data_IF_153677140921
#
_entry.id   IF_153677140921
#
_cell.length_a   1.000
_cell.length_b   1.000
_cell.length_c   1.000
_cell.angle_alpha   90.00
_cell.angle_beta   90.00
_cell.angle_gamma   90.00
#
_symmetry.space_group_name_H-M   'P 1'
#
loop_
_entity.id
_entity.type
_entity.pdbx_description
1 polymer ?
#
# COMPACT_ATOMS: atom_id res chain seq x y z
N UNK A 1 35.52 -48.46 93.68
CA UNK A 1 34.90 -48.11 92.51
C UNK A 1 35.66 -47.87 91.73
N UNK A 2 35.14 -48.22 90.37
CA UNK A 2 35.28 -47.72 89.00
C UNK A 2 34.65 -46.61 88.14
N UNK A 3 35.32 -45.41 88.31
CA UNK A 3 34.35 -43.96 88.08
C UNK A 3 34.44 -44.12 86.61
N UNK A 4 32.85 -44.45 85.55
CA UNK A 4 33.29 -44.42 84.09
C UNK A 4 32.93 -42.85 84.02
N UNK A 5 33.61 -42.42 82.96
CA UNK A 5 32.83 -41.15 82.04
C UNK A 5 32.93 -41.58 80.87
N UNK A 6 31.99 -41.29 80.32
CA UNK A 6 31.61 -41.74 78.95
C UNK A 6 31.62 -39.87 78.07
N UNK A 7 32.08 -40.32 77.13
CA UNK A 7 32.03 -39.62 76.01
C UNK A 7 31.19 -39.65 74.52
N UNK A 8 30.18 -38.41 74.46
CA UNK A 8 29.37 -38.65 73.46
C UNK A 8 29.97 -37.49 71.93
N UNK A 9 30.15 -38.53 70.69
CA UNK A 9 30.66 -37.96 69.95
C UNK A 9 29.36 -38.07 68.99
N UNK A 10 29.05 -36.91 68.38
CA UNK A 10 28.09 -36.73 67.28
C UNK A 10 28.99 -36.73 65.49
N UNK A 11 28.90 -37.65 64.92
CA UNK A 11 29.55 -37.71 63.61
C UNK A 11 27.92 -36.66 63.10
N UNK A 12 28.64 -35.37 62.22
CA UNK A 12 27.76 -35.23 61.23
C UNK A 12 28.55 -35.23 59.93
N UNK A 13 27.11 -35.29 58.61
CA UNK A 13 27.85 -35.23 57.43
C UNK A 13 27.15 -33.79 56.58
N UNK A 14 27.52 -33.40 55.51
CA UNK A 14 26.85 -32.30 54.74
C UNK A 14 25.68 -32.92 53.99
N UNK A 15 24.58 -31.68 53.63
CA UNK A 15 23.26 -32.53 52.94
C UNK A 15 23.87 -32.86 52.07
N UNK A 16 22.98 -33.85 50.85
CA UNK A 16 23.50 -34.16 49.45
C UNK A 16 23.70 -33.34 48.43
N UNK A 17 24.52 -33.06 47.54
CA UNK A 17 24.42 -32.16 46.53
C UNK A 17 23.36 -32.65 45.65
N UNK A 18 22.74 -31.41 45.61
CA UNK A 18 21.69 -31.61 44.24
C UNK A 18 21.80 -30.42 43.07
N UNK A 19 21.46 -30.43 41.99
CA UNK A 19 21.56 -30.07 41.04
C UNK A 19 20.66 -29.59 40.30
N UNK A 20 19.59 -28.12 39.87
CA UNK A 20 19.21 -28.13 38.98
C UNK A 20 19.27 -26.83 37.85
N UNK A 21 18.53 -27.30 36.30
CA UNK A 21 19.14 -26.41 35.44
C UNK A 21 17.56 -25.99 34.85
N UNK A 22 17.91 -24.64 34.79
CA UNK A 22 17.02 -23.79 33.78
C UNK A 22 17.55 -23.86 31.99
N UNK A 23 16.82 -24.22 30.98
CA UNK A 23 17.25 -24.13 29.81
C UNK A 23 16.66 -22.88 29.06
N UNK A 24 17.41 -22.30 28.17
CA UNK A 24 16.35 -21.60 27.15
C UNK A 24 16.93 -22.62 25.99
N UNK A 25 16.07 -22.51 24.99
CA UNK A 25 16.11 -23.38 23.81
C UNK A 25 16.98 -22.56 22.74
N UNK A 26 17.41 -23.43 21.88
CA UNK A 26 18.30 -22.49 20.70
C UNK A 26 17.38 -22.59 19.23
N UNK A 27 17.93 -21.37 18.55
CA UNK A 27 16.84 -21.23 18.06
C UNK A 27 17.59 -22.44 16.47
N UNK A 28 16.39 -22.93 15.79
CA UNK A 28 16.61 -24.14 14.56
C UNK A 28 18.24 -24.01 13.87
N UNK A 29 18.85 -24.58 14.23
CA UNK A 29 20.62 -24.51 13.55
C UNK A 29 21.24 -23.14 14.10
N UNK A 30 20.83 -22.45 15.09
CA UNK A 30 21.79 -21.39 16.15
C UNK A 30 22.27 -22.19 16.86
N UNK A 31 23.50 -21.05 17.72
CA UNK A 31 23.97 -21.52 18.81
C UNK A 31 24.12 -20.56 20.33
N UNK A 32 22.42 -20.11 20.62
CA UNK A 32 21.76 -19.40 21.26
C UNK A 32 21.11 -19.48 22.25
N UNK A 33 21.31 -21.21 22.63
CA UNK A 33 20.72 -21.72 23.64
C UNK A 33 21.62 -21.22 24.54
N UNK A 34 21.11 -21.71 26.30
CA UNK A 34 22.21 -21.62 27.58
C UNK A 34 21.17 -22.15 28.53
N UNK A 35 22.41 -23.15 29.50
CA UNK A 35 21.58 -23.74 30.47
C UNK A 35 22.54 -22.97 32.01
N UNK A 36 21.17 -22.47 32.87
CA UNK A 36 21.63 -22.01 34.04
C UNK A 36 21.42 -23.29 35.34
N UNK A 37 22.47 -23.13 35.90
CA UNK A 37 23.30 -24.69 36.54
C UNK A 37 22.69 -23.85 38.24
N UNK A 38 22.06 -24.23 39.19
CA UNK A 38 21.89 -24.19 40.67
C UNK A 38 22.19 -25.44 41.05
N UNK A 39 23.17 -25.13 41.99
CA UNK A 39 23.78 -25.95 42.89
C UNK A 39 23.32 -25.96 44.28
N UNK A 40 23.14 -27.05 45.04
CA UNK A 40 22.62 -26.73 46.38
C UNK A 40 22.92 -28.03 46.98
N UNK A 41 23.40 -27.71 48.44
CA UNK A 41 24.23 -29.58 49.06
C UNK A 41 25.48 -29.42 49.14
N UNK A 42 26.05 -30.33 49.50
CA UNK A 42 27.86 -30.96 49.46
C UNK A 42 28.37 -30.13 50.68
N UNK A 43 29.79 -29.72 50.31
CA UNK A 43 30.54 -28.71 50.61
C UNK A 43 30.87 -27.37 49.76
N UNK A 44 30.27 -26.29 50.04
CA UNK A 44 30.85 -25.30 49.02
C UNK A 44 32.33 -25.23 48.48
N UNK A 45 32.38 -24.69 47.36
CA UNK A 45 33.63 -24.63 46.29
C UNK A 45 33.47 -25.70 45.56
N UNK A 46 32.13 -25.54 44.65
CA UNK A 46 32.10 -26.66 43.67
C UNK A 46 33.14 -26.36 42.41
N UNK A 47 33.39 -27.45 41.60
CA UNK A 47 34.16 -27.48 40.31
C UNK A 47 32.82 -28.29 39.20
N UNK A 48 33.06 -27.89 37.92
CA UNK A 48 32.17 -28.42 37.22
C UNK A 48 32.86 -28.62 35.68
N UNK A 49 32.60 -29.95 35.39
CA UNK A 49 32.46 -30.68 34.37
C UNK A 49 31.57 -30.79 33.05
N UNK A 50 31.76 -29.83 31.93
CA UNK A 50 30.47 -30.21 31.02
C UNK A 50 30.99 -30.80 30.08
N UNK A 51 30.56 -31.87 29.32
CA UNK A 51 30.86 -32.65 28.09
C UNK A 51 30.76 -31.80 27.15
N UNK A 52 30.63 -30.77 26.94
CA UNK A 52 31.00 -29.81 25.43
C UNK A 52 32.36 -29.85 25.22
N UNK A 53 33.24 -29.99 25.95
CA UNK A 53 34.66 -28.90 25.89
C UNK A 53 35.73 -30.34 25.38
N UNK A 54 35.15 -31.09 25.96
CA UNK A 54 35.65 -32.81 26.35
C UNK A 54 37.05 -32.51 27.42
N UNK A 55 37.32 -33.82 27.96
CA UNK A 55 38.34 -33.88 29.02
C UNK A 55 39.46 -33.00 29.32
N UNK A 56 39.72 -31.83 30.67
CA UNK A 56 40.27 -30.99 30.28
C UNK A 56 41.09 -30.90 31.79
N UNK A 57 42.32 -30.63 32.12
CA UNK A 57 42.85 -30.94 33.52
C UNK A 57 43.65 -29.46 33.39
N UNK A 58 43.60 -28.48 34.34
CA UNK A 58 42.45 -28.43 35.40
C UNK A 58 41.41 -28.19 34.42
N UNK A 59 39.86 -29.09 35.01
CA UNK A 59 38.41 -28.40 34.61
C UNK A 59 38.24 -27.13 35.50
N UNK A 60 38.32 -26.27 34.29
CA UNK A 60 37.59 -24.84 34.78
C UNK A 60 36.15 -24.23 33.95
N UNK A 61 35.50 -25.33 33.81
CA UNK A 61 34.30 -24.79 32.88
C UNK A 61 33.67 -23.48 33.91
N UNK A 62 32.53 -23.12 33.72
CA UNK A 62 31.81 -22.21 34.06
C UNK A 62 30.55 -22.18 34.54
N UNK A 63 29.95 -22.61 35.80
CA UNK A 63 28.83 -22.89 36.14
C UNK A 63 27.45 -22.87 35.69
N UNK A 64 27.65 -22.19 34.48
CA UNK A 64 26.56 -21.77 33.74
C UNK A 64 27.10 -21.98 32.23
N UNK A 65 26.60 -22.65 30.93
CA UNK A 65 26.25 -22.55 29.39
C UNK A 65 26.25 -21.56 28.45
N UNK A 66 26.43 -20.59 27.91
CA UNK A 66 25.28 -19.95 26.57
C UNK A 66 25.97 -19.95 25.35
N UNK A 67 25.39 -19.78 24.36
CA UNK A 67 25.92 -19.92 22.65
C UNK A 67 25.63 -21.40 22.50
N UNK A 68 24.74 -22.43 23.06
CA UNK A 68 24.89 -23.41 22.97
C UNK A 68 24.06 -23.82 21.95
N UNK A 69 24.03 -25.08 20.57
CA UNK A 69 23.50 -25.59 20.11
C UNK A 69 22.16 -27.15 20.63
N UNK A 70 21.27 -26.77 19.84
CA UNK A 70 20.41 -28.02 20.42
C UNK A 70 21.10 -29.41 20.38
N UNK A 71 21.30 -30.15 22.07
CA UNK A 71 21.80 -31.20 21.96
C UNK A 71 21.99 -31.87 23.68
N UNK A 72 22.12 -33.09 23.77
CA UNK A 72 22.29 -33.45 25.43
C UNK A 72 23.53 -33.05 25.29
N UNK A 73 23.52 -32.32 27.21
CA UNK A 73 24.61 -32.04 27.82
C UNK A 73 24.70 -32.54 29.14
N UNK A 74 25.94 -32.71 29.63
CA UNK A 74 26.12 -33.75 30.68
C UNK A 74 26.90 -32.45 31.68
N UNK A 75 26.87 -32.16 32.78
CA UNK A 75 27.51 -31.95 33.82
C UNK A 75 27.87 -32.63 34.93
N UNK A 76 29.01 -32.73 35.37
CA UNK A 76 29.32 -33.44 36.76
C UNK A 76 30.12 -32.43 37.90
N UNK A 77 29.79 -32.31 39.07
CA UNK A 77 29.89 -31.35 39.75
C UNK A 77 30.54 -31.95 40.75
N UNK A 78 31.49 -31.44 40.92
CA UNK A 78 32.85 -31.80 42.38
C UNK A 78 32.58 -30.70 43.65
N UNK A 79 32.35 -31.04 44.41
CA UNK A 79 31.85 -30.11 45.89
C UNK A 79 33.66 -29.93 46.19
N UNK A 80 34.06 -29.64 47.66
CA UNK A 80 35.15 -29.32 48.12
C UNK A 80 35.28 -30.61 49.06
N UNK A 81 34.98 -31.39 49.13
CA UNK A 81 35.15 -33.07 49.92
C UNK A 81 35.58 -33.85 49.03
N UNK A 82 35.46 -33.50 47.35
CA UNK A 82 35.33 -34.72 46.24
C UNK A 82 34.42 -35.37 46.03
N UNK A 83 33.32 -34.72 46.54
CA UNK A 83 32.05 -35.56 46.24
C UNK A 83 31.36 -35.01 45.03
N UNK A 84 30.34 -36.27 43.99
CA UNK A 84 30.14 -35.69 43.05
C UNK A 84 28.95 -36.02 42.43
N UNK A 85 28.19 -35.13 41.84
CA UNK A 85 26.70 -35.43 41.43
C UNK A 85 26.68 -34.96 39.74
N UNK A 86 26.08 -35.68 38.98
CA UNK A 86 26.26 -35.43 37.50
C UNK A 86 24.73 -35.25 37.32
N UNK A 87 24.16 -34.41 36.28
CA UNK A 87 23.22 -34.37 35.95
C UNK A 87 23.29 -34.11 34.12
N UNK A 88 22.51 -34.73 33.66
CA UNK A 88 22.17 -34.79 32.32
C UNK A 88 20.75 -33.91 31.58
N UNK A 89 20.74 -32.77 31.18
CA UNK A 89 20.08 -31.76 30.04
C UNK A 89 20.00 -31.55 29.30
N UNK A 90 19.01 -31.28 28.45
CA UNK A 90 18.57 -31.47 27.10
C UNK A 90 18.42 -29.56 26.88
N UNK A 91 19.23 -29.14 25.99
CA UNK A 91 19.10 -27.68 24.82
C UNK A 91 17.97 -27.97 23.85
N UNK A 92 16.93 -27.82 23.35
CA UNK A 92 15.58 -27.85 22.71
C UNK A 92 16.10 -26.72 21.65
N UNK A 93 15.21 -27.42 20.60
CA UNK A 93 14.71 -26.38 19.34
C UNK A 93 13.63 -26.49 18.95
N UNK A 94 13.41 -25.44 18.17
CA UNK A 94 11.84 -25.50 17.25
C UNK A 94 11.90 -26.84 16.16
N UNK A 95 10.94 -26.63 15.98
CA UNK A 95 10.91 -28.03 14.26
C UNK A 95 10.90 -27.23 13.27
N UNK A 96 11.46 -25.89 13.26
CA UNK A 96 11.59 -25.39 11.70
C UNK A 96 12.07 -23.89 12.26
N UNK A 97 12.70 -23.19 11.03
CA UNK A 97 13.27 -22.04 11.61
C UNK A 97 11.85 -21.04 11.30
N UNK A 98 12.09 -19.89 12.34
CA UNK A 98 11.18 -18.54 12.44
C UNK A 98 11.14 -18.62 10.66
N UNK A 99 9.96 -18.57 10.10
CA UNK A 99 9.61 -18.24 8.28
C UNK A 99 8.62 -17.66 8.48
N UNK A 100 8.81 -16.50 7.96
CA UNK A 100 7.32 -15.36 8.05
C UNK A 100 7.07 -15.50 6.40
N UNK A 101 5.46 -15.68 6.15
CA UNK A 101 4.93 -15.14 4.54
C UNK A 101 4.19 -14.31 4.58
N UNK A 102 3.96 -13.21 3.34
CA UNK A 102 3.34 -11.88 3.32
C UNK A 102 2.39 -12.55 2.17
N UNK A 103 1.26 -11.40 2.31
CA UNK A 103 -0.05 -11.94 1.45
C UNK A 103 -0.16 -10.08 1.37
N UNK A 104 -0.14 -9.37 0.46
CA UNK A 104 -0.56 -7.80 0.37
C UNK A 104 -1.62 -7.43 -0.27
N UNK A 105 -2.51 -6.54 0.36
CA UNK A 105 -3.64 -5.41 -0.81
C UNK A 105 -2.98 -4.46 -0.96
N UNK A 106 -3.30 -4.26 -2.56
CA UNK A 106 -2.56 -2.65 -3.12
C UNK A 106 -3.87 -2.04 -2.33
N UNK A 107 -3.29 -0.89 -2.87
CA UNK A 107 -4.01 0.64 -2.61
C UNK A 107 -5.16 0.87 -3.62
N UNK A 108 -6.26 0.98 -3.17
CA UNK A 108 -7.00 1.58 -4.11
C UNK A 108 -6.98 2.93 -5.12
N UNK A 109 -7.12 3.83 -4.44
CA UNK A 109 -7.26 4.63 -4.92
C UNK A 109 -5.83 5.91 -4.57
N UNK A 110 -5.40 6.32 -5.53
CA UNK A 110 -4.49 7.74 -5.66
C UNK A 110 -4.23 8.26 -4.01
N UNK A 111 -3.35 8.17 -2.90
CA UNK A 111 -3.25 8.99 -1.70
C UNK A 111 -4.32 8.41 -0.18
N UNK A 112 -4.85 7.33 -1.29
CA UNK A 112 -5.72 6.77 -0.14
C UNK A 112 -4.87 5.45 0.56
N UNK A 113 -5.55 5.36 2.56
CA UNK A 113 -5.34 4.43 2.88
C UNK A 113 -6.00 3.31 2.75
N UNK A 114 -5.89 2.12 1.80
CA UNK A 114 -6.47 1.26 1.46
C UNK A 114 -6.14 -0.11 1.77
N UNK A 115 -4.82 0.03 1.56
CA UNK A 115 -3.97 -0.96 1.70
C UNK A 115 -3.93 -1.97 2.79
N UNK A 116 -3.40 -3.38 2.70
CA UNK A 116 -3.58 -4.17 3.63
C UNK A 116 -2.56 -5.44 3.67
N UNK A 117 -1.64 -5.61 4.81
CA UNK A 117 -0.70 -7.10 4.98
C UNK A 117 -1.17 -7.76 5.44
N UNK A 118 -1.51 -9.44 5.79
CA UNK A 118 -1.29 -10.28 5.98
C UNK A 118 0.03 -10.62 6.44
N UNK A 119 0.28 -11.34 7.72
CA UNK A 119 1.79 -11.90 8.22
C UNK A 119 1.27 -13.02 8.55
N UNK A 120 1.84 -14.17 7.63
CA UNK A 120 1.63 -15.19 8.72
C UNK A 120 3.12 -15.70 9.14
N UNK A 121 3.13 -16.34 9.83
CA UNK A 121 4.39 -16.32 10.81
C UNK A 121 4.52 -18.19 10.85
N UNK A 122 5.04 -18.94 10.40
CA UNK A 122 5.72 -20.21 10.89
C UNK A 122 6.63 -20.77 11.16
N UNK A 123 7.20 -22.18 11.96
CA UNK A 123 8.21 -22.23 12.62
C UNK A 123 8.22 -21.03 13.92
N UNK A 124 10.12 -21.70 14.51
CA UNK A 124 9.78 -20.87 15.70
C UNK A 124 9.84 -21.28 17.27
N UNK A 125 9.06 -20.71 17.95
CA UNK A 125 8.40 -20.54 18.99
C UNK A 125 7.87 -19.79 19.42
N UNK A 126 6.45 -19.89 19.41
CA UNK A 126 5.23 -18.88 20.02
C UNK A 126 5.57 -18.63 21.09
N UNK A 127 4.97 -17.09 21.55
CA UNK A 127 4.38 -16.11 20.93
C UNK A 127 5.02 -15.85 20.41
N UNK A 128 4.83 -14.58 19.30
CA UNK A 128 5.55 -13.70 17.87
C UNK A 128 5.67 -12.56 18.92
N UNK A 129 6.90 -11.57 18.34
CA UNK A 129 6.52 -10.02 18.63
C UNK A 129 6.84 -9.82 17.36
N UNK A 130 6.16 -8.53 16.93
CA UNK A 130 6.61 -8.04 15.81
C UNK A 130 6.60 -6.31 15.72
N UNK A 131 7.69 -5.79 14.94
CA UNK A 131 8.11 -4.66 14.88
C UNK A 131 8.48 -4.29 13.32
N UNK A 132 7.36 -3.76 12.68
CA UNK A 132 7.04 -2.77 11.21
C UNK A 132 7.92 -1.60 11.97
N UNK A 133 8.51 -1.47 10.21
CA UNK A 133 9.20 0.31 9.67
C UNK A 133 7.86 1.47 10.18
N UNK A 134 6.59 1.00 10.47
CA UNK A 134 5.64 2.35 10.35
C UNK A 134 5.33 2.25 11.61
N UNK A 135 6.28 1.17 13.18
CA UNK A 135 5.78 1.67 14.26
C UNK A 135 4.62 0.72 15.17
N UNK A 136 3.90 -0.12 14.15
CA UNK A 136 3.35 -1.05 14.34
C UNK A 136 3.65 -2.38 15.19
N UNK A 137 2.96 -3.00 16.07
CA UNK A 137 3.56 -4.37 16.50
C UNK A 137 2.41 -5.19 16.37
N UNK A 138 1.26 -5.16 15.68
CA UNK A 138 -0.05 -6.02 15.24
C UNK A 138 0.46 -7.14 14.15
N UNK A 139 0.37 -8.37 13.77
CA UNK A 139 0.92 -9.00 13.14
C UNK A 139 0.26 -8.66 11.48
N UNK A 140 -1.14 -8.27 11.43
CA UNK A 140 -1.71 -7.95 10.33
C UNK A 140 -1.49 -6.42 9.75
N UNK A 141 -1.44 -5.57 9.26
CA UNK A 141 -1.56 -4.04 9.38
C UNK A 141 -2.42 -4.19 7.85
N UNK A 142 -3.47 -2.42 8.61
CA UNK A 142 -4.51 -2.30 7.37
C UNK A 142 -4.48 -0.69 7.41
N UNK A 143 -5.49 0.04 6.72
CA UNK A 143 -5.06 1.40 6.45
C UNK A 143 -3.53 1.53 6.15
N UNK A 144 -2.97 1.11 5.20
CA UNK A 144 -2.10 1.20 4.79
C UNK A 144 -1.68 2.49 3.44
N UNK A 145 -0.91 3.08 3.63
CA UNK A 145 -0.51 3.88 1.73
C UNK A 145 0.11 3.06 1.41
N UNK A 146 0.33 3.38 0.35
CA UNK A 146 1.61 3.37 -0.95
C UNK A 146 2.71 3.22 -0.45
N UNK A 147 3.51 2.50 -0.52
CA UNK A 147 5.16 2.38 0.01
C UNK A 147 5.81 1.07 0.61
N UNK A 148 6.69 0.70 1.09
CA UNK A 148 7.33 -0.12 1.62
C UNK A 148 7.43 -0.38 3.13
N UNK A 149 7.16 -1.38 3.46
CA UNK A 149 6.96 -2.40 4.79
C UNK A 149 7.82 -2.96 5.29
N UNK A 150 8.57 -3.84 6.23
CA UNK A 150 9.45 -3.90 6.39
C UNK A 150 9.24 -4.38 7.97
N UNK A 151 9.47 -5.63 8.67
CA UNK A 151 9.09 -6.32 10.04
C UNK A 151 10.22 -7.19 10.54
N UNK A 152 10.40 -6.93 11.74
CA UNK A 152 11.35 -7.45 12.15
C UNK A 152 10.28 -8.66 13.46
N UNK A 153 10.83 -9.77 13.22
CA UNK A 153 9.29 -10.73 13.74
C UNK A 153 10.40 -11.57 15.03
N UNK A 154 10.11 -11.65 16.26
CA UNK A 154 10.95 -11.97 17.31
C UNK A 154 9.63 -13.36 18.23
N UNK A 155 10.69 -14.43 18.39
CA UNK A 155 10.02 -15.05 19.22
C UNK A 155 10.33 -15.44 20.43
N UNK A 156 9.26 -16.40 21.03
CA UNK A 156 9.87 -16.31 22.56
C UNK A 156 11.28 -16.90 23.12
N UNK A 157 11.82 -17.38 22.28
CA UNK A 157 13.22 -17.95 22.28
C UNK A 157 14.23 -16.96 21.60
N UNK A 158 13.73 -16.07 21.73
CA UNK A 158 14.77 -14.50 20.80
C UNK A 158 15.19 -15.28 19.22
N UNK A 159 14.72 -15.90 19.27
CA UNK A 159 14.82 -16.24 17.27
C UNK A 159 14.59 -15.10 16.41
N UNK A 160 14.97 -14.39 15.34
CA UNK A 160 14.95 -13.07 14.98
C UNK A 160 14.91 -13.63 13.40
N UNK A 161 13.35 -12.99 12.19
CA UNK A 161 13.51 -13.39 11.08
C UNK A 161 13.38 -12.09 10.52
N UNK A 162 12.99 -11.95 9.58
CA UNK A 162 12.83 -10.41 8.68
C UNK A 162 12.39 -10.57 7.43
N UNK A 163 11.04 -9.78 6.91
CA UNK A 163 10.81 -9.64 5.61
C UNK A 163 10.65 -8.37 5.38
N UNK A 164 10.24 -8.53 3.73
CA UNK A 164 9.33 -6.61 3.56
C UNK A 164 8.58 -6.51 1.99
N UNK A 165 7.83 -6.12 2.01
CA UNK A 165 7.34 -5.83 0.94
C UNK A 165 6.76 -4.51 0.93
N UNK A 166 6.48 -4.36 -0.71
CA UNK A 166 5.80 -2.87 -1.17
C UNK A 166 4.27 -3.33 -1.43
N UNK A 167 3.55 -2.15 -0.56
CA UNK A 167 2.20 -1.81 -1.28
C UNK A 167 1.88 -1.09 -2.71
N UNK A 168 1.67 -1.54 -3.75
CA UNK A 168 1.71 -1.07 -4.75
C UNK A 168 0.37 0.07 -4.24
N UNK A 169 0.25 1.13 -5.07
CA UNK A 169 -0.79 2.75 -4.99
C UNK A 169 -0.70 2.94 -6.20
N UNK A 170 -2.00 3.34 -7.20
CA UNK A 170 -1.49 4.26 -8.57
C UNK A 170 -0.58 5.07 -8.67
N UNK A 171 0.00 5.66 -9.87
CA UNK A 171 1.17 6.22 -9.95
C UNK A 171 0.23 8.03 -9.82
N UNK A 172 -0.93 8.36 -10.04
CA UNK A 172 -1.80 9.76 -9.78
C UNK A 172 -3.14 9.22 -9.64
N UNK A 173 -3.93 10.45 -8.92
CA UNK A 173 -5.02 10.53 -8.98
C UNK A 173 -5.65 10.64 -10.30
N UNK A 174 -6.84 9.74 -10.40
CA UNK A 174 -7.74 9.73 -12.09
C UNK A 174 -8.17 11.52 -12.21
N UNK A 175 -7.70 11.90 -13.44
CA UNK A 175 -8.39 13.06 -13.86
C UNK A 175 -8.56 12.89 -15.14
N UNK A 176 -8.96 14.39 -16.10
CA UNK A 176 -9.36 14.55 -17.50
C UNK A 176 -8.94 15.65 -17.98
N UNK A 177 -8.10 15.47 -19.03
CA UNK A 177 -7.82 16.80 -19.91
C UNK A 177 -8.83 16.96 -21.03
N UNK A 178 -10.11 18.32 -20.79
CA UNK A 178 -10.72 17.80 -21.61
C UNK A 178 -10.39 18.92 -22.77
N UNK A 179 -11.11 18.33 -23.75
CA UNK A 179 -10.64 19.80 -25.31
C UNK A 179 -13.05 19.30 -25.68
N UNK A 180 -13.34 21.29 -25.24
CA UNK A 180 -14.55 21.20 -25.68
C UNK A 180 -14.81 22.06 -26.89
N UNK A 181 -15.23 21.72 -27.69
CA UNK A 181 -15.97 22.22 -29.16
C UNK A 181 -17.49 22.73 -29.09
N UNK A 182 -17.32 24.18 -29.23
CA UNK A 182 -19.03 24.74 -28.92
C UNK A 182 -19.86 24.81 -30.28
N UNK A 183 -20.97 24.98 -30.31
CA UNK A 183 -22.01 25.11 -31.61
C UNK A 183 -21.30 26.21 -32.43
N UNK A 184 -21.44 26.38 -33.80
CA UNK A 184 -21.37 27.21 -34.42
C UNK A 184 -22.70 27.72 -35.04
N UNK A 185 -23.64 26.94 -35.24
CA UNK A 185 -25.12 27.35 -35.69
C UNK A 185 -26.45 26.47 -34.80
N UNK A 186 -27.30 27.49 -34.21
CA UNK A 186 -28.04 26.94 -33.38
C UNK A 186 -28.83 25.94 -33.29
N UNK A 187 -28.84 25.20 -34.29
CA UNK A 187 -29.70 24.31 -34.92
C UNK A 187 -28.66 22.77 -35.12
N UNK A 188 -27.74 22.81 -35.05
CA UNK A 188 -26.16 21.74 -35.11
C UNK A 188 -26.44 20.99 -33.32
N UNK A 189 -26.15 19.67 -34.14
CA UNK A 189 -25.29 19.14 -33.00
C UNK A 189 -23.96 18.88 -33.17
N UNK A 190 -23.23 19.85 -33.64
CA UNK A 190 -21.50 19.92 -34.01
C UNK A 190 -20.44 19.69 -32.58
N UNK A 191 -21.26 20.36 -31.43
CA UNK A 191 -20.71 20.20 -30.16
C UNK A 191 -19.47 18.84 -29.95
N UNK A 192 -18.98 18.86 -29.36
CA UNK A 192 -17.78 17.62 -28.34
C UNK A 192 -17.04 18.16 -27.34
N UNK A 193 -17.39 16.94 -26.73
CA UNK A 193 -16.20 17.18 -25.26
C UNK A 193 -15.32 15.44 -25.83
N UNK A 194 -13.70 16.28 -25.18
CA UNK A 194 -12.61 14.72 -25.83
C UNK A 194 -12.43 14.57 -24.16
N UNK A 195 -12.54 13.58 -23.55
CA UNK A 195 -11.83 13.72 -22.12
C UNK A 195 -10.35 13.72 -22.30
N UNK A 196 -9.42 13.15 -23.00
CA UNK A 196 -8.44 12.58 -22.39
C UNK A 196 -7.94 12.04 -20.86
N UNK A 197 -8.58 11.04 -20.64
CA UNK A 197 -8.60 10.72 -18.77
C UNK A 197 -6.89 9.98 -18.70
N UNK A 198 -6.47 10.34 -17.94
CA UNK A 198 -4.84 9.91 -17.18
C UNK A 198 -5.14 9.81 -15.64
N UNK A 199 -4.53 8.87 -14.96
CA UNK A 199 -4.03 8.37 -13.88
C UNK A 199 -4.55 7.20 -13.45
N UNK A 200 -5.11 7.13 -12.12
CA UNK A 200 -6.31 6.12 -11.42
C UNK A 200 -5.23 4.21 -12.14
N UNK A 201 -5.99 3.93 -12.20
CA UNK A 201 -6.30 2.26 -12.38
C UNK A 201 -6.97 1.87 -13.76
N UNK A 202 -6.53 1.94 -15.08
CA UNK A 202 -6.99 1.50 -15.75
C UNK A 202 -7.52 -0.19 -16.34
N UNK A 203 -8.75 -0.39 -16.95
CA UNK A 203 -9.72 0.65 -17.70
C UNK A 203 -10.66 1.42 -16.85
N UNK A 204 -11.05 2.54 -17.80
CA UNK A 204 -11.61 3.41 -17.28
C UNK A 204 -13.03 3.27 -17.83
N UNK A 205 -14.09 3.26 -17.16
CA UNK A 205 -15.60 3.30 -17.35
C UNK A 205 -16.24 4.93 -17.29
N UNK A 206 -17.27 5.42 -18.02
CA UNK A 206 -17.81 6.63 -18.40
C UNK A 206 -19.50 6.82 -18.44
N UNK A 207 -19.92 7.72 -17.87
CA UNK A 207 -21.17 8.04 -17.65
C UNK A 207 -21.43 9.47 -17.22
N UNK A 208 -22.53 9.44 -18.43
CA UNK A 208 -22.69 11.36 -18.77
C UNK A 208 -24.60 10.89 -18.43
N UNK A 209 -24.23 12.75 -18.02
CA UNK A 209 -25.63 12.92 -17.96
C UNK A 209 -27.11 12.90 -18.70
N UNK A 210 -26.42 12.29 -20.27
CA UNK A 210 -27.04 12.28 -21.38
C UNK A 210 -27.77 10.73 -21.17
N UNK A 211 -26.83 10.10 -20.47
CA UNK A 211 -27.49 8.66 -20.60
C UNK A 211 -26.24 7.99 -21.34
N UNK A 212 -25.28 8.78 -22.11
CA UNK A 212 -24.41 7.81 -22.98
C UNK A 212 -23.21 7.40 -22.00
N UNK A 213 -22.22 6.38 -22.37
CA UNK A 213 -21.21 5.42 -21.65
C UNK A 213 -20.10 5.66 -22.68
N UNK A 214 -19.61 6.59 -23.44
CA UNK A 214 -18.36 6.48 -24.67
C UNK A 214 -17.47 7.55 -23.99
N UNK A 215 -16.52 7.36 -23.99
CA UNK A 215 -15.35 8.29 -23.44
C UNK A 215 -15.35 9.58 -23.85
N UNK A 216 -15.98 9.67 -25.58
CA UNK A 216 -16.14 10.84 -25.66
C UNK A 216 -17.64 11.55 -26.24
N UNK A 217 -17.67 12.38 -25.94
CA UNK A 217 -19.15 12.63 -26.83
C UNK A 217 -18.72 13.79 -28.01
N UNK A 218 -19.58 13.70 -28.75
CA UNK A 218 -19.36 13.95 -30.38
C UNK A 218 -21.07 14.37 -30.85
N UNK A 219 -21.27 15.25 -31.72
CA UNK A 219 -22.20 15.58 -32.10
C UNK A 219 -23.50 16.25 -31.38
N UNK A 220 -23.29 16.61 -29.90
CA UNK A 220 -23.76 16.99 -29.20
C UNK A 220 -24.81 18.52 -29.37
N UNK A 221 -25.67 18.87 -28.73
CA UNK A 221 -26.35 20.27 -28.76
C UNK A 221 -25.63 21.16 -28.13
N UNK A 222 -26.03 22.32 -27.44
CA UNK A 222 -25.99 23.42 -26.29
C UNK A 222 -26.64 22.68 -25.40
N UNK A 223 -25.91 22.94 -24.09
CA UNK A 223 -26.53 22.65 -23.03
C UNK A 223 -25.00 22.21 -22.17
N UNK A 224 -25.84 21.60 -20.34
CA UNK A 224 -24.24 21.19 -19.59
C UNK A 224 -24.54 19.55 -19.25
N UNK A 225 -23.55 19.08 -19.62
CA UNK A 225 -23.18 17.90 -19.41
C UNK A 225 -22.40 17.85 -18.24
N UNK A 226 -22.78 16.40 -17.76
CA UNK A 226 -21.94 16.31 -16.62
C UNK A 226 -21.27 14.97 -16.74
N UNK A 227 -20.44 14.05 -16.77
CA UNK A 227 -19.39 12.84 -16.91
C UNK A 227 -19.07 12.74 -15.46
N UNK A 228 -19.15 11.31 -15.24
CA UNK A 228 -18.17 11.08 -14.17
C UNK A 228 -17.42 9.45 -14.69
N UNK A 229 -16.10 9.40 -14.55
CA UNK A 229 -15.20 8.77 -14.73
C UNK A 229 -14.91 7.87 -14.04
N UNK A 230 -14.83 6.64 -14.07
CA UNK A 230 -14.46 5.68 -12.77
C UNK A 230 -13.64 4.31 -13.10
N UNK A 231 -12.37 4.32 -12.61
CA UNK A 231 -11.49 3.74 -13.16
C UNK A 231 -11.61 1.94 -12.65
N UNK A 232 -10.47 1.43 -13.02
CA UNK A 232 -11.10 -0.52 -12.38
C UNK A 232 -10.78 -0.70 -11.08
N UNK A 233 -10.38 0.45 -10.33
CA UNK A 233 -10.12 0.11 -8.46
C UNK A 233 -11.41 1.09 -8.37
N UNK A 234 -12.38 1.20 -8.94
CA UNK A 234 -13.77 2.26 -8.38
C UNK A 234 -13.41 3.70 -7.61
N UNK A 235 -12.09 4.11 -8.14
CA UNK A 235 -11.93 5.47 -8.18
C UNK A 235 -12.82 6.19 -9.06
N UNK A 236 -14.10 7.10 -8.28
CA UNK A 236 -14.17 8.24 -9.55
C UNK A 236 -13.76 9.63 -9.70
N UNK A 237 -14.18 10.32 -10.46
CA UNK A 237 -13.75 11.30 -10.79
C UNK A 237 -15.09 12.29 -12.29
N UNK A 238 -15.58 13.61 -11.41
CA UNK A 238 -16.36 14.22 -12.06
C UNK A 238 -15.91 15.50 -12.95
N UNK A 239 -16.28 15.89 -13.53
CA UNK A 239 -16.33 17.01 -14.09
C UNK A 239 -17.77 17.53 -15.03
N UNK A 240 -17.88 18.86 -14.69
CA UNK A 240 -19.43 19.75 -15.67
C UNK A 240 -18.49 20.27 -16.93
N UNK A 241 -19.25 20.01 -17.49
CA UNK A 241 -19.23 20.80 -19.21
C UNK A 241 -20.15 21.93 -19.81
N UNK A 242 -19.98 22.93 -20.39
CA UNK A 242 -21.04 23.59 -20.93
C UNK A 242 -20.94 23.70 -22.48
N UNK A 243 -21.58 23.58 -23.38
CA UNK A 243 -21.61 23.65 -24.97
C UNK A 243 -22.13 24.88 -24.84
N UNK A 244 -21.64 25.93 -25.46
CA UNK A 244 -22.13 27.15 -25.73
C UNK A 244 -22.82 26.84 -26.95
N UNK A 245 -23.57 27.64 -27.45
CA UNK A 245 -24.59 27.83 -29.34
C UNK A 245 -24.66 29.41 -29.06
N UNK A 246 -25.09 29.73 -30.31
CA UNK A 246 -26.03 30.69 -31.01
C UNK A 246 -27.49 30.82 -29.25
N UNK A 247 -27.08 31.79 -28.86
CA UNK A 247 -29.07 32.40 -28.45
C UNK A 247 -30.30 32.05 -29.42
N UNK A 248 -29.84 32.45 -30.57
CA UNK A 248 -30.63 32.69 -31.94
C UNK A 248 -30.76 32.22 -33.04
N UNK A 249 -30.90 31.80 -33.86
CA UNK A 249 -31.23 31.72 -34.91
C UNK A 249 -30.58 32.12 -36.02
N UNK A 250 -29.15 32.08 -37.10
CA UNK A 250 -29.36 33.26 -38.51
C UNK A 250 -30.45 33.42 -38.87
N UNK A 251 -30.94 34.54 -38.46
CA UNK A 251 -31.93 35.24 -39.55
C UNK A 251 -31.82 35.92 -40.64
N UNK A 252 -32.72 35.96 -41.55
CA UNK A 252 -31.96 37.35 -42.24
C UNK A 252 -33.63 38.43 -42.95
N UNK A 253 -33.03 39.94 -42.96
CA UNK A 253 -34.27 40.88 -42.83
C UNK A 253 -33.79 41.57 -43.95
N UNK A 254 -34.13 41.33 -45.14
CA UNK A 254 -34.09 42.49 -46.43
C UNK A 254 -34.82 43.60 -46.87
N UNK A 255 -34.40 44.97 -47.13
CA UNK A 255 -34.92 45.72 -47.69
C UNK A 255 -34.32 46.43 -49.79
N UNK A 256 -35.37 46.60 -50.26
CA UNK A 256 -34.90 46.73 -51.64
C UNK A 256 -35.43 48.27 -52.23
N UNK A 257 -34.99 49.10 -52.91
CA UNK A 257 -34.92 50.11 -53.52
C UNK A 257 -35.78 49.97 -55.12
N UNK A 258 -37.25 49.86 -55.52
CA UNK A 258 -37.04 49.83 -56.96
C UNK A 258 -36.82 50.86 -57.84
N UNK A 259 -36.32 50.17 -59.21
CA UNK A 259 -36.15 51.08 -60.26
C UNK A 259 -37.13 52.10 -60.44
N UNK A 260 -36.58 53.43 -60.49
CA UNK A 260 -37.94 54.53 -60.40
C UNK A 260 -38.22 54.85 -62.39
N UNK A 261 -37.52 54.07 -63.22
CA UNK A 261 -37.74 54.38 -64.84
C UNK A 261 -36.93 52.95 -65.02
N UNK A 262 -37.75 52.79 -66.51
CA UNK A 262 -37.70 51.70 -67.45
C UNK A 262 -35.69 51.42 -67.98
N UNK A 263 -35.05 50.44 -68.06
CA UNK A 263 -33.82 50.23 -68.53
C UNK A 263 -32.99 50.85 -67.69
N UNK A 264 -33.17 51.79 -66.10
CA UNK A 264 -32.35 52.30 -65.61
C UNK A 264 -31.88 51.13 -64.55
N UNK A 265 -30.25 50.99 -64.39
CA UNK A 265 -29.90 50.39 -62.83
C UNK A 265 -29.76 51.69 -62.08
N UNK A 266 -30.67 51.83 -61.20
CA UNK A 266 -30.80 52.29 -59.74
C UNK A 266 -31.32 51.86 -59.05
N UNK A 267 -31.44 50.29 -59.07
CA UNK A 267 -32.23 49.23 -57.94
C UNK A 267 -31.26 49.35 -56.45
N UNK A 268 -31.37 49.03 -55.53
CA UNK A 268 -30.28 48.61 -54.22
C UNK A 268 -31.28 47.53 -53.69
N UNK A 269 -29.77 47.12 -52.77
CA UNK A 269 -30.82 45.91 -52.13
C UNK A 269 -29.82 45.75 -50.62
N UNK A 270 -30.47 45.62 -49.58
CA UNK A 270 -29.63 45.33 -48.34
C UNK A 270 -30.28 44.34 -47.32
N UNK A 271 -29.51 43.59 -46.68
CA UNK A 271 -29.63 42.44 -46.01
C UNK A 271 -28.99 43.02 -44.36
N UNK A 272 -29.50 43.00 -43.32
CA UNK A 272 -29.41 42.97 -42.25
C UNK A 272 -29.27 41.47 -41.60
N UNK A 273 -28.27 40.73 -41.34
CA UNK A 273 -28.27 39.24 -40.93
C UNK A 273 -28.53 39.47 -38.93
N UNK A 274 -28.98 38.25 -38.16
CA UNK A 274 -29.68 38.62 -36.60
C UNK A 274 -29.18 37.27 -36.05
N UNK A 275 -29.53 36.81 -34.74
CA UNK A 275 -28.64 36.15 -33.92
C UNK A 275 -27.52 34.98 -34.96
N UNK A 276 -26.98 33.64 -34.84
CA UNK A 276 -26.00 33.17 -34.79
C UNK A 276 -25.05 34.01 -34.59
N UNK A 277 -23.77 33.77 -34.97
CA UNK A 277 -22.21 33.96 -34.42
C UNK A 277 -21.57 34.96 -35.36
N UNK A 278 -21.53 36.24 -34.76
CA UNK A 278 -20.77 37.04 -35.79
C UNK A 278 -19.04 36.63 -36.13
N UNK A 279 -18.51 37.13 -36.82
CA UNK A 279 -19.23 38.11 -38.24
C UNK A 279 -20.05 37.62 -38.93
N UNK A 280 -20.58 38.07 -39.71
CA UNK A 280 -21.42 37.46 -40.70
C UNK A 280 -20.70 38.17 -42.30
N UNK A 281 -20.55 36.51 -43.11
CA UNK A 281 -20.57 36.97 -44.54
C UNK A 281 -21.97 36.62 -45.67
N UNK A 282 -21.52 37.88 -46.63
CA UNK A 282 -22.79 37.38 -47.59
C UNK A 282 -22.39 37.05 -48.73
N UNK A 283 -23.47 35.93 -49.55
CA UNK A 283 -22.97 36.12 -51.06
C UNK A 283 -24.57 36.13 -51.40
N UNK A 284 -24.36 37.03 -52.49
CA UNK A 284 -25.49 37.38 -53.54
C UNK A 284 -25.62 36.54 -54.58
N UNK A 285 -26.51 36.52 -55.19
CA UNK A 285 -26.58 35.41 -56.53
C UNK A 285 -26.01 36.19 -57.47
N UNK A 286 -25.92 37.51 -57.68
CA UNK A 286 -24.51 38.17 -58.65
C UNK A 286 -23.20 37.97 -58.26
N UNK A 287 -22.72 37.30 -57.59
CA UNK A 287 -21.38 37.21 -56.51
C UNK A 287 -21.30 38.29 -55.91
N UNK A 288 -21.55 39.11 -55.44
CA UNK A 288 -21.50 40.35 -54.82
C UNK A 288 -21.81 39.35 -53.02
N UNK A 289 -20.41 40.51 -52.29
CA UNK A 289 -20.06 39.84 -50.41
C UNK A 289 -20.76 40.66 -50.07
N UNK A 290 -21.09 41.99 -50.03
CA UNK A 290 -21.21 43.31 -49.17
C UNK A 290 -22.82 43.24 -48.41
N UNK A 291 -23.03 43.70 -47.46
CA UNK A 291 -24.72 43.42 -46.78
C UNK A 291 -25.47 44.54 -47.57
N UNK A 292 -25.10 44.90 -48.44
CA UNK A 292 -25.63 46.02 -49.33
C UNK A 292 -25.25 46.15 -50.65
N UNK A 293 -26.22 46.07 -51.79
CA UNK A 293 -25.67 46.28 -53.50
C UNK A 293 -26.39 47.07 -54.10
N UNK A 294 -25.61 48.22 -54.90
CA UNK A 294 -26.49 49.02 -55.11
C UNK A 294 -26.25 48.84 -57.20
N UNK A 295 -26.71 50.05 -57.74
CA UNK A 295 -26.51 49.49 -59.59
C UNK A 295 -27.47 48.40 -59.63
N UNK A 296 -28.60 47.97 -59.35
CA UNK A 296 -28.95 46.69 -59.67
C UNK A 296 -30.17 47.06 -61.24
N UNK A 297 -29.96 46.31 -62.48
CA UNK A 297 -31.07 46.09 -63.32
C UNK A 297 -32.42 45.37 -62.93
N UNK A 298 -33.86 45.28 -63.30
CA UNK A 298 -34.89 45.22 -62.86
C UNK A 298 -34.82 43.12 -63.63
N UNK A 299 -34.86 42.61 -62.12
CA UNK A 299 -34.25 41.45 -61.81
C UNK A 299 -34.70 40.74 -60.85
N UNK A 300 -34.74 39.80 -60.32
CA UNK A 300 -34.50 38.73 -59.03
C UNK A 300 -33.04 38.51 -58.77
#
# INVERSE_FOLDING_TARGET
>A
NACTKTLSVTITQPTALVLTTTVIPACTGGANGSIDLSVSGGTPGYTYDWSNNGPQNPDTDPQDLTGLTAGTYTVTVTDANGCTFSLVTTVTQPNGPLSPSIVMTPVGCFADSTGAINLTVTGGTPPYQYYWSNGDTTANLTNLTGGSYSVYIVDSNSCIAQTSTYVPSPEGALYAFPVVTNLNCSSLTSGSIILNPTGGTVPYSYSWSNGDTTENLVNIGAGQYTVTITDSAGCTYSQNFTINGPTQALALSGQQNNINCHGNNTGSASVTASGGIPPYSYIWTNGMTTPSISNLSAGN
#
